data_IF_270321446228
#
_entry.id   IF_270321446228
#
_cell.length_a   1.000
_cell.length_b   1.000
_cell.length_c   1.000
_cell.angle_alpha   90.00
_cell.angle_beta   90.00
_cell.angle_gamma   90.00
#
_symmetry.space_group_name_H-M   'P 1'
#
loop_
_entity.id
_entity.type
_entity.pdbx_description
1 polymer ?
#
# COMPACT_ATOMS: atom_id res chain seq x y z
N UNK A 1 -0.37 -16.07 26.88
CA UNK A 1 -0.32 -16.76 25.81
C UNK A 1 0.11 -16.52 24.98
N UNK A 2 0.85 -16.91 24.03
CA UNK A 2 1.63 -16.50 22.56
C UNK A 2 0.70 -17.66 21.70
N UNK A 3 0.16 -16.41 20.65
CA UNK A 3 0.24 -17.24 19.40
C UNK A 3 1.16 -17.49 18.56
N UNK A 4 0.98 -18.16 17.98
CA UNK A 4 2.10 -19.15 16.76
C UNK A 4 2.57 -17.83 15.41
N UNK A 5 3.46 -17.50 15.21
CA UNK A 5 3.74 -16.53 14.69
C UNK A 5 3.22 -16.74 12.64
N UNK A 6 2.87 -17.72 12.64
CA UNK A 6 2.32 -18.46 11.28
C UNK A 6 0.49 -18.00 11.21
N UNK A 7 -0.07 -17.69 12.66
CA UNK A 7 -1.71 -17.35 12.64
C UNK A 7 -1.68 -15.56 12.46
N UNK A 8 0.10 -15.03 12.72
CA UNK A 8 -0.46 -13.49 12.82
C UNK A 8 -0.08 -13.30 10.85
N UNK A 9 0.03 -14.29 10.37
CA UNK A 9 0.45 -14.42 9.15
C UNK A 9 -0.95 -14.65 8.12
N UNK A 10 -1.05 -15.42 8.38
CA UNK A 10 -2.58 -15.69 7.88
C UNK A 10 -3.88 -14.69 7.83
N UNK A 11 -4.02 -13.75 9.17
CA UNK A 11 -4.83 -13.10 9.89
C UNK A 11 -4.15 -11.58 8.80
N UNK A 12 -3.18 -11.43 8.58
CA UNK A 12 -2.76 -9.99 7.97
C UNK A 12 -3.49 -10.22 6.07
N UNK A 13 -2.75 -11.54 6.06
CA UNK A 13 -3.51 -11.35 4.70
C UNK A 13 -4.71 -11.54 4.38
N UNK A 14 -5.35 -11.80 5.38
CA UNK A 14 -7.27 -11.70 5.55
C UNK A 14 -7.31 -10.39 5.87
N UNK A 15 -6.88 -9.55 6.64
CA UNK A 15 -6.85 -7.88 6.52
C UNK A 15 -6.68 -7.51 5.12
N UNK A 16 -6.13 -7.65 4.22
CA UNK A 16 -5.70 -7.13 3.34
C UNK A 16 -6.56 -7.04 2.39
N UNK A 17 -7.26 -8.08 1.89
CA UNK A 17 -8.72 -8.32 1.23
C UNK A 17 -10.31 -8.10 1.68
N UNK A 18 -10.41 -8.10 2.67
CA UNK A 18 -11.77 -7.25 2.97
C UNK A 18 -11.94 -5.93 3.01
N UNK A 19 -13.20 -5.35 3.01
CA UNK A 19 -13.67 -3.78 3.47
C UNK A 19 -13.59 -3.95 4.81
N UNK A 20 -13.74 -2.77 5.14
CA UNK A 20 -13.73 -2.01 6.07
C UNK A 20 -15.11 -2.48 7.31
N UNK A 21 -14.47 -4.18 8.10
CA UNK A 21 -15.48 -4.47 8.90
C UNK A 21 -15.63 -3.77 9.85
N UNK A 22 -16.86 -2.80 10.85
CA UNK A 22 -16.93 -2.33 12.02
C UNK A 22 -16.46 -3.10 13.55
N UNK A 23 -16.78 -4.38 13.33
CA UNK A 23 -16.74 -5.63 14.02
C UNK A 23 -15.02 -6.06 14.58
N UNK A 24 -14.19 -5.85 13.18
CA UNK A 24 -13.20 -6.16 13.14
C UNK A 24 -12.34 -5.25 14.05
N UNK A 25 -12.92 -3.98 13.01
CA UNK A 25 -11.84 -2.71 13.53
C UNK A 25 -11.94 -2.68 15.54
N UNK A 26 -13.63 -2.80 16.06
CA UNK A 26 -13.85 -3.29 17.55
C UNK A 26 -13.19 -3.99 17.92
N UNK A 27 -12.57 -5.53 17.72
CA UNK A 27 -11.73 -6.31 17.87
C UNK A 27 -10.42 -5.72 18.21
N UNK A 28 -10.06 -5.11 17.12
CA UNK A 28 -8.67 -4.98 17.22
C UNK A 28 -8.06 -3.73 18.14
N UNK A 29 -9.53 -2.48 18.81
CA UNK A 29 -9.34 -1.59 19.43
C UNK A 29 -8.98 -2.14 20.75
N UNK A 30 -9.35 -3.26 20.86
CA UNK A 30 -9.17 -4.11 22.67
C UNK A 30 -7.97 -4.93 22.48
N UNK A 31 -7.04 -5.09 21.50
CA UNK A 31 -5.87 -5.58 21.34
C UNK A 31 -4.65 -4.55 21.18
N UNK A 32 -4.94 -3.76 20.73
CA UNK A 32 -3.68 -2.73 20.31
C UNK A 32 -4.18 -1.40 20.96
N UNK A 33 -3.07 -0.81 22.00
CA UNK A 33 -2.54 0.06 22.37
C UNK A 33 -3.28 1.48 22.08
N UNK A 34 -3.83 1.82 22.56
CA UNK A 34 -4.94 3.57 22.11
C UNK A 34 -4.18 4.68 21.10
N UNK A 35 -2.67 4.45 21.59
CA UNK A 35 -2.30 5.36 20.82
C UNK A 35 -1.97 5.12 19.23
N UNK A 36 -2.41 3.88 18.92
CA UNK A 36 -2.18 3.43 17.52
C UNK A 36 -3.96 3.17 17.30
N UNK A 37 -4.84 3.40 17.62
CA UNK A 37 -6.37 3.41 17.20
C UNK A 37 -6.37 4.02 16.15
N UNK A 38 -5.82 5.33 15.63
CA UNK A 38 -5.90 6.20 14.29
C UNK A 38 -5.06 5.63 13.27
N UNK A 39 -4.02 4.54 13.68
CA UNK A 39 -3.74 3.61 12.39
C UNK A 39 -4.60 2.83 12.27
N UNK A 40 -5.78 2.09 12.81
CA UNK A 40 -5.86 1.08 12.63
C UNK A 40 -6.47 0.83 10.84
N UNK A 41 -6.72 1.73 10.46
CA UNK A 41 -7.60 1.91 8.97
C UNK A 41 -6.65 2.14 8.16
N UNK A 42 -5.04 2.06 8.11
CA UNK A 42 -4.18 1.95 7.35
C UNK A 42 -4.07 0.33 6.54
N UNK A 43 -4.36 -0.47 7.15
CA UNK A 43 -4.25 -1.76 6.65
C UNK A 43 -5.03 -2.10 5.49
N UNK A 44 -6.30 -1.19 5.29
CA UNK A 44 -7.31 -1.26 4.53
C UNK A 44 -6.77 -1.23 3.00
N UNK A 45 -7.40 -2.24 2.03
CA UNK A 45 -6.67 -2.40 0.77
C UNK A 45 -7.40 -1.05 -0.22
N UNK A 46 -8.56 -0.69 0.57
CA UNK A 46 -9.64 0.28 -0.27
C UNK A 46 -9.45 1.71 -0.14
N UNK A 47 -8.11 1.85 1.25
CA UNK A 47 -7.31 2.81 1.69
C UNK A 47 -6.04 3.32 0.47
N UNK A 48 -5.41 1.89 0.14
CA UNK A 48 -4.34 2.06 -0.42
C UNK A 48 -4.76 1.83 -1.80
N UNK A 49 -5.75 1.65 -2.51
CA UNK A 49 -5.66 1.75 -3.91
C UNK A 49 -6.04 3.25 -4.45
N UNK A 50 -6.02 3.74 -3.32
CA UNK A 50 -6.29 5.42 -4.06
C UNK A 50 -4.36 6.35 -3.28
N UNK A 51 -3.80 6.68 -4.17
CA UNK A 51 -2.47 7.26 -4.05
C UNK A 51 -2.88 8.42 -2.80
N UNK A 52 -2.05 8.82 -1.84
CA UNK A 52 -2.19 9.54 -0.92
C UNK A 52 -2.17 10.78 -1.61
N UNK A 53 -2.64 11.91 -0.74
CA UNK A 53 -2.70 13.29 -1.33
C UNK A 53 -0.82 14.05 -1.38
N UNK A 54 -0.67 14.44 -2.65
CA UNK A 54 0.78 15.27 -2.65
C UNK A 54 0.54 16.24 -1.48
N UNK A 55 2.04 16.07 -0.96
CA UNK A 55 2.74 17.12 0.13
C UNK A 55 3.57 17.90 0.30
N UNK A 56 3.95 18.92 0.85
CA UNK A 56 4.67 19.73 0.40
C UNK A 56 6.03 19.51 0.89
N UNK A 57 6.08 18.15 1.43
CA UNK A 57 7.45 17.53 1.73
C UNK A 57 7.79 16.37 0.49
N UNK A 58 6.88 16.12 -0.44
CA UNK A 58 7.23 15.28 -1.86
C UNK A 58 8.45 15.74 -2.50
N UNK A 59 9.04 14.55 -2.74
CA UNK A 59 10.10 14.85 -3.34
C UNK A 59 10.50 16.04 -4.81
N UNK A 60 10.60 17.04 -4.65
CA UNK A 60 10.77 18.21 -5.74
C UNK A 60 11.93 18.38 -6.42
N UNK A 61 12.21 17.53 -7.67
CA UNK A 61 13.29 17.91 -8.78
C UNK A 61 13.09 19.31 -9.29
N UNK A 62 14.47 20.20 -9.02
CA UNK A 62 14.36 21.22 -9.63
C UNK A 62 15.04 20.99 -11.14
N UNK A 63 14.36 21.39 -12.35
CA UNK A 63 15.01 21.30 -13.24
C UNK A 63 15.98 22.69 -13.83
N UNK A 64 17.06 21.99 -14.08
CA UNK A 64 18.34 22.96 -14.99
C UNK A 64 18.28 22.82 -16.37
N UNK A 65 18.55 23.36 -17.00
CA UNK A 65 18.95 23.25 -18.81
C UNK A 65 18.00 22.75 -19.44
N UNK A 66 18.14 22.41 -20.64
CA UNK A 66 17.17 22.25 -21.89
C UNK A 66 16.70 20.64 -21.44
N UNK A 67 15.25 20.19 -21.44
CA UNK A 67 14.59 19.56 -22.06
C UNK A 67 15.40 18.26 -22.69
N UNK A 68 15.47 16.87 -21.74
CA UNK A 68 15.90 15.62 -22.92
C UNK A 68 14.93 15.47 -23.60
N UNK A 69 15.54 15.00 -24.81
CA UNK A 69 15.01 14.27 -25.90
C UNK A 69 14.22 12.96 -25.91
N UNK A 70 13.10 13.37 -26.05
CA UNK A 70 12.35 11.77 -25.38
C UNK A 70 13.07 10.86 -26.24
N UNK A 71 13.52 9.51 -25.40
CA UNK A 71 13.94 8.23 -26.39
C UNK A 71 13.33 7.34 -26.66
N UNK A 72 13.65 6.43 -28.12
CA UNK A 72 12.82 5.65 -28.27
C UNK A 72 12.19 4.30 -26.83
N UNK A 73 11.31 3.97 -26.84
CA UNK A 73 10.74 2.84 -25.45
C UNK A 73 11.61 1.36 -26.55
N UNK A 74 12.52 1.04 -25.52
CA UNK A 74 12.81 -0.67 -26.27
C UNK A 74 11.19 -1.70 -26.36
N UNK A 75 11.87 -2.09 -27.36
CA UNK A 75 11.09 -3.55 -27.80
C UNK A 75 11.07 -4.37 -26.61
N UNK A 76 9.99 -4.98 -25.79
CA UNK A 76 9.30 -5.61 -25.39
C UNK A 76 9.31 -7.12 -25.62
N UNK A 77 9.57 -8.10 -25.17
CA UNK A 77 9.35 -9.56 -25.62
C UNK A 77 7.69 -9.66 -25.04
N UNK A 78 7.28 -10.55 -25.49
CA UNK A 78 5.71 -11.13 -25.24
C UNK A 78 5.47 -11.06 -23.76
N UNK A 79 6.15 -12.11 -23.06
CA UNK A 79 7.10 -12.29 -21.67
C UNK A 79 6.84 -11.05 -20.67
N UNK A 80 7.53 -10.11 -21.30
CA UNK A 80 7.78 -8.77 -20.42
C UNK A 80 6.84 -7.76 -20.62
N UNK A 81 5.97 -7.85 -21.81
CA UNK A 81 4.98 -6.85 -21.64
C UNK A 81 4.05 -7.32 -20.91
N UNK A 82 3.52 -8.91 -21.10
CA UNK A 82 2.13 -9.68 -20.73
C UNK A 82 2.29 -9.51 -18.70
N UNK A 83 3.65 -9.47 -18.54
CA UNK A 83 4.09 -9.13 -16.91
C UNK A 83 4.17 -7.60 -16.72
N UNK A 84 4.38 -6.58 -17.39
CA UNK A 84 3.84 -5.37 -17.57
C UNK A 84 2.59 -4.34 -17.61
N UNK A 85 1.46 -5.62 -17.88
CA UNK A 85 0.43 -5.00 -18.70
C UNK A 85 -0.55 -6.09 -17.41
N UNK A 86 -0.18 -6.32 -16.97
CA UNK A 86 -1.09 -7.53 -16.03
C UNK A 86 -1.60 -6.93 -14.93
#
# INVERSE_FOLDING_TARGET
MYLPASSYHDSLEKLWDEEEDPEEIDNMMKVVPSAYHQCLDVPYKVKAEKNPPHHACDHHIELDGSLPPVGVSYSLSNQESDTLMA
#
